data_IF_857582569813
#
_entry.id   IF_857582569813
#
_cell.length_a   1.000
_cell.length_b   1.000
_cell.length_c   1.000
_cell.angle_alpha   90.00
_cell.angle_beta   90.00
_cell.angle_gamma   90.00
#
_symmetry.space_group_name_H-M   'P 1'
#
loop_
_entity.id
_entity.type
_entity.pdbx_description
1 polymer ?
#
# COMPACT_ATOMS: atom_id res chain seq x y z
N UNK A 1 35.81 46.53 -24.95
CA UNK A 1 34.60 46.27 -24.41
C UNK A 1 33.68 44.70 -25.22
N UNK A 2 34.19 43.84 -23.86
CA UNK A 2 33.85 42.61 -23.87
C UNK A 2 32.53 42.52 -22.85
N UNK A 3 30.78 42.47 -23.39
CA UNK A 3 29.99 41.94 -22.83
C UNK A 3 29.67 40.51 -22.48
N UNK A 4 29.54 40.18 -21.30
CA UNK A 4 29.59 38.46 -20.83
C UNK A 4 28.26 38.41 -21.38
N UNK A 5 28.22 37.06 -21.91
CA UNK A 5 26.67 36.36 -22.35
C UNK A 5 26.28 35.90 -21.41
N UNK A 6 25.08 36.17 -21.34
CA UNK A 6 24.16 35.73 -20.46
C UNK A 6 24.65 34.47 -19.70
N UNK A 7 24.62 34.19 -17.74
CA UNK A 7 25.01 33.30 -17.53
C UNK A 7 23.48 32.24 -17.43
N UNK A 8 23.67 31.15 -17.97
CA UNK A 8 22.41 30.11 -17.93
C UNK A 8 22.39 29.71 -16.53
N UNK A 9 21.69 30.24 -15.39
CA UNK A 9 21.35 29.40 -14.00
C UNK A 9 21.59 28.16 -14.81
N UNK A 10 22.07 27.28 -14.84
CA UNK A 10 21.71 25.56 -14.35
C UNK A 10 21.58 25.32 -13.08
N UNK A 11 20.19 25.62 -12.89
CA UNK A 11 19.49 24.84 -11.84
C UNK A 11 19.55 23.70 -11.90
N UNK A 12 20.95 22.80 -10.98
CA UNK A 12 20.89 21.72 -11.26
C UNK A 12 19.85 21.07 -10.51
N UNK A 13 19.08 20.38 -10.95
CA UNK A 13 17.60 19.87 -10.00
C UNK A 13 18.62 18.79 -9.40
N UNK A 14 18.71 19.28 -7.91
CA UNK A 14 19.01 18.53 -7.19
C UNK A 14 18.00 17.58 -6.91
N UNK A 15 17.88 16.43 -7.46
CA UNK A 15 16.83 14.98 -7.32
C UNK A 15 16.83 15.18 -5.90
N UNK A 16 16.02 15.48 -5.12
CA UNK A 16 16.37 15.50 -3.45
C UNK A 16 15.81 13.70 -3.47
N UNK A 17 16.80 13.13 -3.20
CA UNK A 17 16.84 11.32 -2.61
C UNK A 17 16.13 11.64 -1.19
N UNK A 18 14.82 11.97 -1.70
CA UNK A 18 13.72 11.47 -0.40
C UNK A 18 13.91 10.24 -0.80
N UNK A 19 14.31 9.16 -0.84
CA UNK A 19 13.57 7.67 -0.78
C UNK A 19 14.03 7.41 0.82
N UNK A 20 12.68 7.93 1.23
CA UNK A 20 12.31 6.97 2.66
C UNK A 20 12.38 5.51 2.17
N UNK A 21 13.53 4.96 2.59
CA UNK A 21 12.81 3.47 2.18
C UNK A 21 11.43 3.16 3.31
N UNK A 22 10.71 3.06 2.18
CA UNK A 22 8.79 2.58 2.30
C UNK A 22 9.33 1.47 2.27
N UNK A 23 9.55 1.12 3.98
CA UNK A 23 9.13 -0.38 4.07
C UNK A 23 8.56 -1.57 3.64
N UNK A 24 8.26 -1.39 2.33
CA UNK A 24 6.89 -2.14 1.39
C UNK A 24 7.44 -3.93 1.40
N UNK A 25 6.55 -4.38 1.51
CA UNK A 25 6.36 -5.80 2.04
C UNK A 25 5.11 -6.36 0.97
N UNK A 26 5.82 -6.85 0.14
CA UNK A 26 4.65 -7.95 -0.79
C UNK A 26 4.40 -9.10 -0.38
N UNK A 27 3.44 -9.59 -0.42
CA UNK A 27 2.89 -10.57 -0.01
C UNK A 27 1.84 -11.72 -1.27
N UNK A 28 2.40 -12.88 -1.54
CA UNK A 28 1.50 -13.29 -2.78
C UNK A 28 0.47 -14.28 -1.75
N UNK A 29 -0.64 -14.09 -1.57
CA UNK A 29 -1.72 -15.13 -0.29
C UNK A 29 -2.63 -16.51 -1.48
N UNK A 30 -2.56 -16.93 -1.00
CA UNK A 30 -3.58 -18.19 -1.15
C UNK A 30 -4.81 -18.34 -0.08
N UNK A 31 -5.90 -16.84 -0.44
CA UNK A 31 -6.92 -17.45 -0.04
C UNK A 31 -7.98 -18.49 -0.19
N UNK A 32 -8.28 -19.36 1.16
CA UNK A 32 -9.84 -20.47 0.54
C UNK A 32 -10.84 -19.76 0.51
N UNK A 33 -11.96 -20.21 -0.41
CA UNK A 33 -13.56 -19.45 -0.48
C UNK A 33 -13.63 -19.00 0.57
N UNK A 34 -14.57 -18.14 1.21
CA UNK A 34 -14.94 -17.19 2.38
C UNK A 34 -14.32 -16.09 2.65
N UNK A 35 -14.72 -15.89 3.89
CA UNK A 35 -14.36 -14.87 4.29
C UNK A 35 -12.62 -14.52 4.51
N UNK A 36 -11.65 -13.71 4.41
CA UNK A 36 -10.61 -12.94 4.57
C UNK A 36 -9.66 -13.30 5.57
N UNK A 37 -10.48 -12.90 6.63
CA UNK A 37 -10.28 -13.01 8.18
C UNK A 37 -9.31 -11.20 8.08
N UNK A 38 -9.37 -10.52 7.33
CA UNK A 38 -9.49 -9.05 7.90
C UNK A 38 -10.27 -8.14 8.26
N UNK A 39 -9.91 -7.52 8.70
CA UNK A 39 -10.96 -6.37 8.91
C UNK A 39 -9.93 -4.44 8.81
N UNK A 40 -10.13 -3.78 7.75
CA UNK A 40 -9.56 -2.90 7.46
C UNK A 40 -10.44 -1.31 7.82
N UNK A 41 -9.89 0.00 8.08
CA UNK A 41 -10.45 1.14 8.39
C UNK A 41 -10.45 2.16 7.76
N UNK A 42 -10.70 3.14 7.33
CA UNK A 42 -10.16 4.77 7.52
C UNK A 42 -9.39 5.02 8.52
N UNK A 43 -8.73 5.94 8.30
CA UNK A 43 -7.69 6.27 9.22
C UNK A 43 -7.65 7.77 8.85
N UNK A 44 -7.99 9.24 9.93
CA UNK A 44 -8.26 10.53 9.14
C UNK A 44 -6.90 11.10 8.28
N UNK A 45 -5.39 10.41 9.22
CA UNK A 45 -4.56 10.84 8.62
C UNK A 45 -3.82 10.12 7.47
N UNK A 46 -4.21 9.24 6.99
CA UNK A 46 -3.71 7.87 5.94
C UNK A 46 -4.80 8.13 4.71
N UNK A 47 -4.18 8.22 3.62
CA UNK A 47 -4.55 8.14 2.25
C UNK A 47 -4.72 6.60 1.97
N UNK A 48 -4.61 5.32 2.67
CA UNK A 48 -4.53 4.27 2.63
C UNK A 48 -5.56 3.14 3.72
N UNK A 49 -6.20 2.21 3.20
CA UNK A 49 -6.87 1.90 4.10
C UNK A 49 -5.94 0.92 4.79
N UNK A 50 -6.86 0.68 5.97
CA UNK A 50 -5.58 0.24 7.40
C UNK A 50 -5.98 -1.06 8.06
N UNK A 51 -5.24 -1.76 8.20
CA UNK A 51 -5.44 -3.38 8.84
C UNK A 51 -5.67 -2.95 10.80
N UNK A 52 -6.54 -3.24 10.64
CA UNK A 52 -6.69 -2.84 12.58
C UNK A 52 -6.97 -4.15 12.73
N UNK A 53 -7.70 -5.37 12.17
CA UNK A 53 -7.14 -6.58 12.98
C UNK A 53 -7.11 -8.09 11.84
N UNK A 54 -6.17 -8.39 11.99
CA UNK A 54 -6.55 -9.94 11.36
C UNK A 54 -6.66 -11.42 12.00
N UNK A 55 -7.65 -12.05 11.96
CA UNK A 55 -8.05 -13.20 12.53
C UNK A 55 -7.22 -14.25 12.70
N UNK A 56 -6.58 -15.26 13.74
CA UNK A 56 -5.85 -16.46 13.32
C UNK A 56 -6.79 -17.46 12.13
N UNK A 57 -7.50 -17.40 11.94
CA UNK A 57 -7.95 -18.36 10.62
C UNK A 57 -7.83 -17.71 9.05
N UNK A 58 -7.30 -16.52 9.01
CA UNK A 58 -7.11 -15.57 7.98
C UNK A 58 -5.72 -15.88 7.57
N UNK A 59 -5.99 -15.97 6.22
CA UNK A 59 -4.47 -16.20 5.31
C UNK A 59 -2.95 -15.11 5.66
N UNK A 60 -3.94 -14.00 5.87
CA UNK A 60 -2.64 -13.09 6.61
C UNK A 60 -2.16 -13.00 7.33
N UNK A 61 -2.62 -14.40 8.45
CA UNK A 61 -2.47 -14.42 9.55
C UNK A 61 -0.95 -14.37 9.90
N UNK A 62 -0.10 -14.00 10.64
CA UNK A 62 1.24 -13.65 10.44
C UNK A 62 2.18 -13.38 9.98
N UNK A 63 1.86 -12.56 8.56
CA UNK A 63 2.26 -11.73 7.55
C UNK A 63 2.02 -10.67 7.25
N UNK A 64 0.66 -9.99 8.53
CA UNK A 64 0.37 -8.79 8.19
C UNK A 64 0.49 -8.32 9.91
N UNK A 65 0.07 -6.95 9.78
CA UNK A 65 -0.16 -6.39 11.38
C UNK A 65 -1.33 -5.85 11.41
N UNK A 66 -1.89 -5.29 12.76
CA UNK A 66 -2.69 -4.25 12.92
C UNK A 66 -1.49 -2.44 13.01
N UNK A 67 -2.26 -2.00 11.63
CA UNK A 67 -0.94 -0.71 12.00
C UNK A 67 -0.91 -0.77 10.23
N UNK A 68 -0.71 -1.86 9.75
CA UNK A 68 -0.18 -1.59 8.77
C UNK A 68 -1.04 -1.25 7.42
N UNK A 69 -0.51 -0.45 6.80
CA UNK A 69 -1.09 0.29 5.62
C UNK A 69 -1.37 -0.55 3.90
N UNK A 70 -2.77 -0.81 3.53
CA UNK A 70 -2.53 -1.60 1.81
C UNK A 70 -2.33 -0.51 1.29
N UNK A 71 -1.46 -0.49 0.29
CA UNK A 71 -0.89 -0.05 -1.15
C UNK A 71 -1.40 -0.44 -2.42
N UNK A 72 -1.52 -1.81 -2.40
CA UNK A 72 -1.62 -2.31 -3.27
C UNK A 72 -2.43 -3.60 -3.26
N UNK A 73 -3.57 -4.10 -4.00
CA UNK A 73 -3.86 -5.22 -4.13
C UNK A 73 -3.80 -5.68 -5.73
N UNK A 74 -3.27 -6.74 -5.97
CA UNK A 74 -2.82 -6.87 -7.39
C UNK A 74 -2.26 -5.86 -8.15
N UNK A 75 -3.31 -5.45 -9.33
CA UNK A 75 -2.97 -4.71 -10.02
C UNK A 75 -3.65 -3.12 -9.50
N UNK A 76 -4.15 -2.65 -8.53
CA UNK A 76 -4.56 -1.84 -8.05
C UNK A 76 -4.11 -1.44 -6.72
N UNK A 77 -3.74 0.34 -7.13
CA UNK A 77 -3.20 0.90 -6.02
C UNK A 77 -4.65 1.40 -4.93
N UNK A 78 -3.70 1.73 -4.22
CA UNK A 78 -5.14 1.95 -2.75
C UNK A 78 -5.07 2.92 -2.61
N UNK A 79 -4.47 4.08 -2.60
CA UNK A 79 -4.18 5.39 -2.37
C UNK A 79 -5.56 5.83 -2.86
N UNK A 80 -6.07 6.80 -1.58
CA UNK A 80 -7.00 7.49 -2.00
C UNK A 80 -8.00 6.84 -1.94
N UNK A 81 -8.36 5.60 -2.03
CA UNK A 81 -9.62 4.28 -1.59
C UNK A 81 -10.09 4.49 0.07
N UNK A 82 -11.26 4.66 -0.15
CA UNK A 82 -11.60 3.88 1.29
C UNK A 82 -12.10 2.60 1.75
N UNK A 83 -11.77 2.24 2.85
CA UNK A 83 -12.13 1.10 3.29
C UNK A 83 -12.95 -0.07 2.98
N UNK A 84 -13.77 0.81 2.77
CA UNK A 84 -15.39 -0.25 2.03
C UNK A 84 -14.97 -0.46 0.41
N UNK A 85 -14.36 0.75 -0.28
CA UNK A 85 -13.72 0.10 -1.50
C UNK A 85 -12.69 -0.43 -1.41
N UNK A 86 -12.18 -0.67 -0.81
CA UNK A 86 -10.72 -1.99 -1.10
C UNK A 86 -11.55 -3.31 -0.31
N UNK A 87 -12.27 -3.28 0.68
CA UNK A 87 -13.29 -4.07 0.79
C UNK A 87 -13.55 -4.62 -0.66
N UNK A 88 -14.46 -3.95 -1.23
CA UNK A 88 -15.63 -4.18 -2.36
C UNK A 88 -14.04 -5.15 -3.67
N UNK A 89 -12.97 -4.55 -3.30
CA UNK A 89 -12.18 -5.02 -4.38
C UNK A 89 -11.63 -6.67 -3.83
N UNK A 90 -11.10 -6.52 -2.99
CA UNK A 90 -11.14 -8.09 -1.72
C UNK A 90 -12.08 -9.05 -1.86
N UNK A 91 -13.51 -8.44 -1.83
CA UNK A 91 -14.61 -8.88 -2.47
C UNK A 91 -15.13 -9.58 -3.49
N UNK A 92 -14.08 -8.56 -4.85
CA UNK A 92 -14.89 -9.12 -6.29
C UNK A 92 -14.07 -11.00 -6.06
N UNK A 93 -13.50 -11.57 -5.20
CA UNK A 93 -12.24 -12.73 -5.56
C UNK A 93 -12.97 -13.89 -4.64
N UNK A 94 -14.31 -13.63 -3.72
CA UNK A 94 -14.64 -13.99 -2.45
C UNK A 94 -15.43 -16.04 -3.14
N UNK A 95 -15.18 -16.10 -4.24
CA UNK A 95 -15.91 -16.97 -5.04
C UNK A 95 -15.57 -18.32 -5.64
N UNK A 96 -14.00 -18.44 -5.30
CA UNK A 96 -12.99 -19.32 -5.34
C UNK A 96 -11.16 -19.42 -4.66
N UNK A 97 -10.98 -20.64 -4.56
CA UNK A 97 -9.34 -20.32 -4.32
C UNK A 97 -8.95 -19.53 -5.01
N UNK A 98 -8.02 -18.70 -4.46
CA UNK A 98 -7.59 -17.42 -4.93
C UNK A 98 -6.29 -16.97 -4.88
N UNK A 99 -5.09 -16.94 -5.76
CA UNK A 99 -4.04 -15.55 -5.22
C UNK A 99 -4.40 -14.87 -5.93
N UNK A 100 -3.67 -13.87 -4.85
CA UNK A 100 -3.70 -12.58 -4.93
C UNK A 100 -2.39 -11.70 -4.38
N UNK A 101 -1.58 -10.56 -4.80
CA UNK A 101 -0.54 -10.02 -4.58
C UNK A 101 -1.36 -9.11 -3.30
N UNK A 102 -0.68 -8.43 -2.42
CA UNK A 102 -1.02 -7.42 -1.73
C UNK A 102 0.38 -6.74 -1.36
N UNK A 103 0.25 -5.45 -1.41
CA UNK A 103 1.60 -4.69 -0.54
C UNK A 103 1.44 -4.21 0.53
N UNK A 104 2.53 -4.00 1.37
CA UNK A 104 1.98 -3.65 2.33
C UNK A 104 2.89 -2.60 2.58
N UNK A 105 2.36 -1.45 3.73
CA UNK A 105 3.96 -0.64 4.44
C UNK A 105 3.33 -0.36 5.73
N UNK A 106 4.50 -1.35 5.98
CA UNK A 106 4.80 -1.22 7.62
C UNK A 106 5.13 0.14 8.07
N UNK A 107 3.96 0.75 8.95
CA UNK A 107 4.42 1.79 9.67
C UNK A 107 5.30 1.44 11.23
N UNK A 108 6.38 1.79 11.01
CA UNK A 108 8.16 1.18 11.82
C UNK A 108 7.36 1.94 13.15
N UNK A 109 7.22 0.84 14.39
CA UNK A 109 6.96 1.15 15.62
C UNK A 109 7.77 1.80 16.25
#
# INVERSE_FOLDING_TARGET
DKVPGPTLLQFERQETNLVTEVDLSTYDLVAPPGKLGLLIFDQSNSYFPVIHTVYPTSAFYGKVQTGDLITQIDDQYCEGLSSLEACKILLKYLIEQRHFRINIRQLQS
#
